data_IF_432374092861
#
_entry.id   IF_432374092861
#
_cell.length_a   1.000
_cell.length_b   1.000
_cell.length_c   1.000
_cell.angle_alpha   90.00
_cell.angle_beta   90.00
_cell.angle_gamma   90.00
#
_symmetry.space_group_name_H-M   'P 1'
#
loop_
_entity.id
_entity.type
_entity.pdbx_description
1 polymer ?
#
# COMPACT_ATOMS: atom_id res chain seq x y z
N UNK A 1 -21.44 20.36 2.11
CA UNK A 1 -19.48 20.56 1.66
C UNK A 1 -19.14 19.38 1.55
N UNK A 2 -17.76 19.48 0.43
CA UNK A 2 -17.45 18.13 0.00
C UNK A 2 -16.82 17.61 1.59
N UNK A 3 -16.83 16.07 1.77
CA UNK A 3 -16.36 15.63 2.89
C UNK A 3 -14.84 15.17 3.57
N UNK A 4 -14.18 16.17 2.35
CA UNK A 4 -13.06 15.79 2.81
C UNK A 4 -12.20 17.45 3.24
N UNK A 5 -12.90 18.37 2.52
CA UNK A 5 -12.72 20.05 2.89
C UNK A 5 -11.83 19.96 4.34
N UNK A 6 -10.64 20.46 4.36
CA UNK A 6 -10.40 21.26 5.46
C UNK A 6 -9.58 20.20 6.48
N UNK A 7 -9.71 18.42 5.81
CA UNK A 7 -8.98 17.68 6.64
C UNK A 7 -8.12 17.30 6.29
N UNK A 8 -6.93 16.61 7.34
CA UNK A 8 -5.61 16.55 6.56
C UNK A 8 -5.33 14.71 6.25
N UNK A 9 -4.75 14.44 5.47
CA UNK A 9 -4.29 13.21 5.10
C UNK A 9 -2.41 13.28 5.25
N UNK A 10 -2.29 11.96 5.72
CA UNK A 10 -0.56 11.95 5.56
C UNK A 10 -0.26 10.28 4.39
N UNK A 11 0.28 10.63 3.88
CA UNK A 11 0.68 9.24 2.53
C UNK A 11 2.26 9.42 2.77
N UNK A 12 2.38 8.02 3.21
CA UNK A 12 4.07 7.78 3.19
C UNK A 12 4.30 7.61 2.11
N UNK A 13 5.62 7.70 1.28
CA UNK A 13 5.97 7.17 -0.33
C UNK A 13 5.02 8.31 -1.12
N UNK A 14 4.91 9.16 -0.29
CA UNK A 14 4.23 10.58 -1.06
C UNK A 14 4.99 11.12 -2.15
N UNK A 15 6.43 11.36 -2.36
CA UNK A 15 7.05 12.32 -3.34
C UNK A 15 6.34 11.60 -4.81
N UNK A 16 6.64 11.08 -4.92
CA UNK A 16 5.97 10.32 -6.79
C UNK A 16 5.37 9.16 -6.56
N UNK A 17 5.51 8.99 -8.17
CA UNK A 17 4.13 7.71 -7.92
C UNK A 17 2.61 7.91 -7.63
N UNK A 18 2.45 6.29 -7.40
CA UNK A 18 1.09 6.18 -6.96
C UNK A 18 0.57 7.02 -5.26
N UNK A 19 1.79 7.02 -4.67
CA UNK A 19 1.30 8.28 -3.64
C UNK A 19 0.91 9.77 -4.00
N UNK A 20 2.02 10.41 -4.26
CA UNK A 20 1.73 11.27 -5.02
C UNK A 20 0.20 11.73 -5.95
N UNK A 21 -0.34 10.93 -7.08
CA UNK A 21 -0.92 10.76 -7.71
C UNK A 21 -2.27 11.17 -6.84
N UNK A 22 -2.28 10.05 -5.33
CA UNK A 22 -3.33 10.38 -4.49
C UNK A 22 -2.99 11.60 -3.66
N UNK A 23 -1.94 12.17 -3.65
CA UNK A 23 -1.96 13.19 -2.83
C UNK A 23 -2.69 14.38 -3.55
N UNK A 24 -2.25 14.64 -5.05
CA UNK A 24 -3.15 15.65 -5.83
C UNK A 24 -4.40 15.46 -5.74
N UNK A 25 -4.96 14.26 -5.65
CA UNK A 25 -6.30 13.83 -5.54
C UNK A 25 -6.96 14.58 -4.40
N UNK A 26 -6.53 13.91 -3.50
CA UNK A 26 -7.10 14.57 -2.10
C UNK A 26 -7.14 15.68 -1.97
N UNK A 27 -5.93 16.81 -2.17
CA UNK A 27 -5.37 18.11 -2.19
C UNK A 27 -6.68 18.73 -3.20
N UNK A 28 -6.75 18.36 -4.23
CA UNK A 28 -8.00 19.05 -5.15
C UNK A 28 -9.55 18.56 -4.63
N UNK A 29 -9.58 17.85 -3.63
CA UNK A 29 -10.82 17.42 -2.51
C UNK A 29 -10.87 19.05 -1.75
N UNK A 30 -9.95 19.48 -1.35
CA UNK A 30 -9.53 20.26 -0.33
C UNK A 30 -9.11 19.67 1.08
N UNK A 31 -8.23 18.82 0.98
CA UNK A 31 -7.71 18.24 2.12
C UNK A 31 -6.18 18.41 2.41
N UNK A 32 -6.00 18.39 3.61
CA UNK A 32 -4.36 19.33 3.76
C UNK A 32 -3.57 17.92 3.20
N UNK A 33 -2.07 17.92 2.91
CA UNK A 33 -1.64 16.49 3.31
C UNK A 33 -0.21 16.59 3.16
N UNK A 34 0.18 15.79 3.68
CA UNK A 34 1.47 15.47 4.65
C UNK A 34 2.34 14.49 4.37
N UNK A 35 3.28 14.76 3.74
CA UNK A 35 3.92 13.54 2.52
C UNK A 35 5.22 13.40 3.15
N UNK A 36 4.98 12.08 3.86
CA UNK A 36 6.36 11.46 3.97
C UNK A 36 7.13 10.34 3.34
N UNK A 37 8.44 10.56 3.15
CA UNK A 37 9.41 10.04 1.96
C UNK A 37 10.54 10.35 2.23
N UNK A 38 11.36 8.86 1.98
CA UNK A 38 12.96 8.73 2.02
C UNK A 38 14.03 9.80 1.24
N UNK A 39 12.89 10.47 0.35
CA UNK A 39 13.94 11.06 -0.91
C UNK A 39 13.39 12.55 -1.26
N UNK A 40 14.58 13.07 0.02
CA UNK A 40 14.16 14.54 0.81
C UNK A 40 14.31 15.47 -0.94
N UNK A 41 14.70 15.34 -1.84
CA UNK A 41 14.89 15.53 -3.60
C UNK A 41 13.72 15.83 -3.88
N UNK A 42 12.89 14.34 -4.18
CA UNK A 42 11.68 14.53 -4.70
C UNK A 42 10.70 14.89 -3.75
N UNK A 43 10.63 14.71 -2.39
CA UNK A 43 9.76 15.43 -2.05
C UNK A 43 9.77 17.06 -1.80
N UNK A 44 11.04 17.36 -1.82
CA UNK A 44 10.86 19.05 -2.62
C UNK A 44 10.28 19.61 -4.08
N UNK A 45 10.08 18.27 -4.61
CA UNK A 45 9.30 18.61 -6.42
C UNK A 45 8.42 18.84 -5.35
N UNK A 46 7.89 17.68 -5.03
CA UNK A 46 6.03 17.47 -4.89
C UNK A 46 5.93 18.86 -4.13
N UNK A 47 6.29 18.75 -3.10
CA UNK A 47 6.08 20.42 -2.36
C UNK A 47 5.39 21.36 -3.77
N UNK A 48 6.53 21.51 -4.40
CA UNK A 48 6.66 22.66 -5.26
C UNK A 48 5.37 22.37 -6.28
N UNK A 49 4.96 21.40 -6.45
CA UNK A 49 4.37 20.59 -7.74
C UNK A 49 2.65 21.37 -6.90
N UNK A 50 2.94 20.34 -6.16
CA UNK A 50 1.64 20.54 -4.94
C UNK A 50 1.00 22.18 -4.75
N UNK A 51 1.90 22.62 -4.25
CA UNK A 51 1.85 24.30 -3.85
C UNK A 51 1.27 24.81 -5.43
N UNK A 52 1.65 24.81 -6.29
CA UNK A 52 1.72 25.27 -7.50
C UNK A 52 0.04 25.08 -8.50
N UNK A 53 -0.30 23.85 -7.58
CA UNK A 53 -2.17 23.81 -7.43
C UNK A 53 -2.90 24.32 -6.50
N UNK A 54 -2.64 25.10 -5.90
CA UNK A 54 -2.84 25.48 -4.75
C UNK A 54 -3.41 24.70 -3.08
N UNK A 55 -2.54 23.74 -3.32
CA UNK A 55 -2.88 22.56 -2.63
C UNK A 55 -1.79 22.82 -1.38
N UNK A 56 -2.67 22.55 -0.33
CA UNK A 56 -1.90 22.72 1.04
C UNK A 56 -1.10 21.81 1.53
N UNK A 57 0.27 21.17 1.55
CA UNK A 57 1.12 20.59 1.72
C UNK A 57 2.04 21.08 2.95
N UNK A 58 2.15 19.75 3.77
CA UNK A 58 3.96 19.17 4.89
C UNK A 58 4.50 18.27 3.77
N UNK A 59 5.80 18.57 3.88
CA UNK A 59 6.97 17.33 3.46
C UNK A 59 7.49 16.89 4.73
N UNK A 60 7.84 15.98 5.18
CA UNK A 60 8.70 14.99 6.41
C UNK A 60 9.50 14.27 5.63
N UNK A 61 10.94 14.46 5.41
CA UNK A 61 12.02 13.07 5.70
C UNK A 61 11.72 11.60 6.11
N UNK A 62 11.14 10.57 6.07
CA UNK A 62 11.35 10.04 6.97
C UNK A 62 11.84 8.10 6.30
N UNK A 63 11.94 7.34 6.42
CA UNK A 63 11.84 6.17 6.60
C UNK A 63 10.80 5.43 7.53
N UNK A 64 10.50 4.75 6.79
CA UNK A 64 8.87 4.16 7.13
C UNK A 64 9.03 2.79 7.73
N UNK A 65 11.03 2.01 8.25
CA UNK A 65 10.92 1.13 8.84
C UNK A 65 11.35 1.53 10.23
N UNK A 66 11.14 2.94 10.27
CA UNK A 66 11.80 3.70 11.78
C UNK A 66 10.34 4.30 12.63
N UNK A 67 9.84 3.53 13.38
CA UNK A 67 8.53 4.57 14.01
C UNK A 67 8.42 5.50 14.64
N UNK A 68 9.76 5.77 15.07
CA UNK A 68 10.05 6.99 15.72
C UNK A 68 10.39 8.19 14.88
N UNK A 69 10.21 7.98 13.78
CA UNK A 69 10.43 8.69 12.38
C UNK A 69 8.88 8.77 11.75
N UNK A 70 7.66 8.03 12.22
CA UNK A 70 6.60 8.03 11.95
C UNK A 70 5.72 9.19 13.31
N UNK A 71 5.99 8.77 14.39
CA UNK A 71 6.62 9.75 15.80
C UNK A 71 6.09 10.92 15.39
N UNK A 72 7.42 11.76 14.68
CA UNK A 72 7.89 13.18 14.16
C UNK A 72 7.29 13.58 13.26
N UNK A 73 6.70 12.74 12.12
CA UNK A 73 5.84 13.01 11.40
C UNK A 73 4.57 13.07 11.49
N UNK A 74 3.74 12.53 12.40
CA UNK A 74 2.84 12.67 13.29
C UNK A 74 2.87 13.93 13.87
N UNK A 75 3.93 14.49 14.67
CA UNK A 75 3.73 15.14 15.89
C UNK A 75 3.82 16.78 14.80
N UNK A 76 4.81 16.46 13.48
CA UNK A 76 4.37 17.82 12.69
C UNK A 76 3.62 18.10 12.11
N UNK A 77 2.73 16.64 11.65
CA UNK A 77 1.62 17.17 11.03
C UNK A 77 0.26 17.43 11.89
N UNK A 78 0.39 17.24 13.68
CA UNK A 78 -0.77 17.99 14.51
C UNK A 78 -0.22 19.08 14.56
N UNK A 79 0.77 19.77 15.05
CA UNK A 79 1.41 20.92 15.17
C UNK A 79 0.64 21.82 14.11
N UNK A 80 0.59 21.54 12.86
CA UNK A 80 0.68 22.48 11.34
C UNK A 80 -1.03 22.40 11.22
N UNK A 81 -1.94 21.16 11.52
CA UNK A 81 -3.14 21.14 10.95
C UNK A 81 -4.17 20.70 11.76
N UNK A 82 -3.82 20.51 13.22
CA UNK A 82 -4.32 20.36 14.69
C UNK A 82 -4.84 18.67 14.50
N UNK A 83 -5.45 18.24 13.43
CA UNK A 83 -5.76 16.86 13.57
C UNK A 83 -5.42 16.06 12.11
N UNK A 84 -5.35 14.65 12.11
CA UNK A 84 -5.51 13.84 11.02
C UNK A 84 -6.16 12.54 11.10
N UNK A 85 -7.25 13.08 9.81
CA UNK A 85 -7.92 12.07 9.17
C UNK A 85 -8.20 10.91 8.21
N UNK A 86 -6.98 10.96 7.84
CA UNK A 86 -6.42 9.89 6.87
C UNK A 86 -5.15 9.70 6.70
N UNK A 87 -4.49 8.22 6.70
CA UNK A 87 -3.36 7.55 6.62
C UNK A 87 -3.64 6.69 5.22
N UNK A 88 -2.72 7.32 4.52
CA UNK A 88 -2.33 6.17 3.37
C UNK A 88 -0.88 5.25 3.41
N UNK A 89 -1.05 4.24 3.68
CA UNK A 89 0.17 3.71 3.65
C UNK A 89 1.10 2.68 2.22
N UNK A 90 1.35 4.09 1.81
CA UNK A 90 1.83 3.93 0.24
C UNK A 90 3.20 3.03 0.07
N UNK A 91 3.96 3.83 0.98
CA UNK A 91 5.75 3.19 0.56
C UNK A 91 5.94 1.64 0.39
N UNK A 92 6.35 1.62 -0.43
CA UNK A 92 6.95 0.43 -1.01
C UNK A 92 8.19 0.04 -2.06
N UNK A 93 8.68 -0.98 -2.08
CA UNK A 93 9.56 -1.65 -2.51
C UNK A 93 9.66 -2.80 -3.78
N UNK A 94 10.08 -3.18 -4.53
CA UNK A 94 10.02 -4.40 -5.69
C UNK A 94 11.22 -4.94 -4.72
N UNK A 95 10.65 -6.74 -4.58
CA UNK A 95 12.11 -7.60 -4.33
C UNK A 95 12.54 -8.00 -6.03
N UNK A 96 13.99 -8.01 -5.65
CA UNK A 96 14.51 -8.90 -6.87
C UNK A 96 13.94 -9.55 -7.41
N UNK A 97 14.00 -9.94 -9.08
CA UNK A 97 12.97 -11.31 -9.29
C UNK A 97 13.98 -12.61 -9.15
N UNK A 98 13.58 -13.65 -8.62
CA UNK A 98 14.25 -14.78 -8.50
C UNK A 98 13.90 -15.79 -8.19
N UNK A 99 14.13 -16.78 -7.80
CA UNK A 99 13.80 -18.23 -7.42
C UNK A 99 13.86 -18.08 -6.15
N UNK A 100 12.95 -19.17 -5.67
CA UNK A 100 12.51 -18.74 -4.27
C UNK A 100 14.03 -19.33 -3.46
N UNK A 101 15.15 -19.85 -3.70
CA UNK A 101 16.23 -20.87 -3.03
C UNK A 101 17.31 -19.84 -3.61
N UNK A 102 17.25 -18.69 -4.21
CA UNK A 102 18.01 -18.11 -4.75
C UNK A 102 17.83 -16.47 -4.29
N UNK A 103 16.84 -16.14 -3.39
CA UNK A 103 16.50 -14.66 -3.18
C UNK A 103 17.38 -14.80 -1.88
N UNK A 104 17.97 -13.43 -1.27
CA UNK A 104 18.92 -13.22 -0.54
C UNK A 104 17.75 -13.04 0.49
N UNK A 105 18.09 -13.63 1.88
CA UNK A 105 17.62 -12.88 3.23
C UNK A 105 17.63 -11.48 3.24
N UNK A 106 18.49 -10.76 3.08
CA UNK A 106 18.57 -9.33 2.83
C UNK A 106 17.80 -8.96 1.98
N UNK A 107 16.89 -9.19 0.76
CA UNK A 107 16.25 -8.86 0.37
C UNK A 107 14.82 -9.26 1.01
N UNK A 108 14.65 -10.49 1.21
CA UNK A 108 13.52 -10.96 2.14
C UNK A 108 13.40 -9.46 3.73
N UNK A 109 14.25 -9.57 3.81
CA UNK A 109 14.31 -8.40 5.08
C UNK A 109 13.67 -6.97 4.96
N UNK A 110 14.59 -6.90 3.96
CA UNK A 110 14.09 -5.42 3.43
C UNK A 110 12.56 -4.85 2.64
N UNK A 111 12.17 -5.99 2.50
CA UNK A 111 11.28 -6.14 1.27
C UNK A 111 10.31 -6.24 2.63
N UNK A 112 10.46 -7.01 3.44
CA UNK A 112 9.40 -7.14 5.02
C UNK A 112 9.53 -5.96 5.74
N UNK A 113 10.43 -4.94 5.87
CA UNK A 113 10.09 -4.25 7.09
C UNK A 113 10.04 -2.43 6.10
N UNK A 114 9.93 -2.79 4.64
CA UNK A 114 9.63 -1.70 3.97
C UNK A 114 7.85 -1.42 3.90
N UNK A 115 7.63 -3.33 2.81
CA UNK A 115 5.96 -3.07 2.73
C UNK A 115 5.26 -3.84 3.57
N UNK A 116 5.73 -4.04 4.77
CA UNK A 116 5.16 -4.67 5.87
C UNK A 116 5.15 -3.71 7.34
N UNK A 117 6.19 -3.73 8.11
CA UNK A 117 6.46 -3.30 9.07
C UNK A 117 6.31 -1.74 8.85
N UNK A 118 6.39 -1.19 7.95
CA UNK A 118 5.87 0.72 7.51
C UNK A 118 4.61 0.30 7.47
N UNK A 119 3.92 -0.04 7.00
CA UNK A 119 2.27 -0.40 7.10
C UNK A 119 2.34 -0.36 8.49
N UNK A 120 2.48 -1.51 9.07
CA UNK A 120 2.17 -1.62 10.64
C UNK A 120 2.51 -0.30 11.78
N UNK A 121 3.60 -0.25 11.16
CA UNK A 121 3.82 1.69 12.64
C UNK A 121 3.13 2.65 11.76
N UNK A 122 3.02 3.37 10.63
CA UNK A 122 2.02 3.90 10.08
C UNK A 122 0.74 3.83 11.02
N UNK A 123 -0.04 2.39 10.81
CA UNK A 123 -0.82 2.67 11.39
C UNK A 123 -1.00 2.56 12.88
N UNK A 124 0.01 1.58 13.57
CA UNK A 124 -0.55 1.94 15.09
C UNK A 124 0.29 3.61 15.32
N UNK A 125 0.79 4.37 14.75
CA UNK A 125 1.12 5.69 14.79
C UNK A 125 -0.26 6.43 14.94
N UNK A 126 -0.84 6.67 13.70
CA UNK A 126 -2.02 7.24 13.24
C UNK A 126 -3.19 7.06 13.42
N UNK A 127 -3.66 6.41 13.61
CA UNK A 127 -5.43 5.57 14.41
C UNK A 127 -5.30 5.76 15.60
N UNK A 128 -4.50 5.56 16.66
CA UNK A 128 -5.21 6.29 17.75
C UNK A 128 -5.48 7.35 17.87
N UNK A 129 -4.68 8.53 16.72
CA UNK A 129 -4.91 9.98 16.87
C UNK A 129 -6.33 9.95 16.40
N UNK A 130 -6.43 9.46 15.18
CA UNK A 130 -7.68 9.37 14.52
C UNK A 130 -8.84 8.61 15.72
N UNK A 131 -8.82 7.73 16.22
CA UNK A 131 -9.72 7.34 17.22
C UNK A 131 -9.96 8.48 18.34
N UNK A 132 -8.48 9.70 18.93
CA UNK A 132 -9.00 10.58 19.95
C UNK A 132 -9.91 10.92 19.45
N UNK A 133 -9.82 12.08 18.26
CA UNK A 133 -10.92 13.20 17.97
C UNK A 133 -11.96 12.59 17.45
N UNK A 134 -12.81 11.56 17.44
CA UNK A 134 -13.49 10.92 17.61
C UNK A 134 -14.46 11.11 15.74
N UNK A 135 -13.74 11.82 15.10
CA UNK A 135 -14.50 12.05 13.83
C UNK A 135 -14.40 11.11 12.79
N UNK A 136 -14.36 10.42 13.12
CA UNK A 136 -13.66 9.10 11.95
C UNK A 136 -12.79 9.77 11.22
N UNK A 137 -12.54 8.87 10.07
CA UNK A 137 -11.89 9.07 8.93
C UNK A 137 -11.49 7.81 7.90
N UNK A 138 -10.59 7.82 7.24
CA UNK A 138 -10.19 6.94 6.04
C UNK A 138 -8.48 5.93 6.75
N UNK A 139 -8.44 4.97 6.66
CA UNK A 139 -7.19 4.07 6.07
C UNK A 139 -7.14 3.32 5.08
N UNK A 140 -6.11 3.52 4.13
CA UNK A 140 -5.88 3.19 3.08
C UNK A 140 -4.55 2.30 2.66
N UNK A 141 -4.30 1.26 2.80
CA UNK A 141 -3.11 0.61 2.11
C UNK A 141 -2.81 0.07 0.97
N UNK A 142 -1.81 0.43 0.01
CA UNK A 142 -1.47 0.02 -0.92
C UNK A 142 -0.90 -1.14 -0.99
N UNK A 143 -1.45 -2.13 -1.32
CA UNK A 143 -1.05 -3.49 -1.91
C UNK A 143 -0.54 -3.64 -3.22
N UNK A 144 -1.14 -4.21 -3.92
CA UNK A 144 -0.80 -4.72 -4.99
C UNK A 144 -2.29 -5.58 -5.91
N UNK A 145 -2.18 -6.33 -7.17
CA UNK A 145 -2.21 -7.48 -7.57
C UNK A 145 -1.69 -8.47 -7.33
N UNK A 146 -0.63 -8.80 -6.78
CA UNK A 146 0.26 -9.74 -6.29
C UNK A 146 -0.67 -9.78 -4.93
N UNK A 147 -1.13 -9.07 -4.32
CA UNK A 147 -1.80 -9.09 -2.74
C UNK A 147 -2.87 -10.32 -3.23
N UNK A 148 -3.78 -10.25 -4.19
CA UNK A 148 -4.49 -11.28 -4.90
C UNK A 148 -4.41 -12.30 -5.63
N UNK A 149 -3.38 -12.65 -6.27
CA UNK A 149 -2.31 -13.53 -6.57
C UNK A 149 -0.97 -13.95 -6.56
N UNK A 150 -0.58 -15.18 -6.16
CA UNK A 150 1.16 -14.94 -6.47
C UNK A 150 1.41 -14.72 -8.01
N UNK A 151 2.82 -14.25 -7.47
CA UNK A 151 3.49 -13.70 -8.72
C UNK A 151 5.17 -14.42 -8.60
N UNK A 152 5.08 -15.54 -9.77
CA UNK A 152 6.39 -16.18 -9.92
C UNK A 152 7.61 -15.21 -9.59
N UNK A 153 8.30 -15.80 -9.00
CA UNK A 153 10.13 -15.22 -9.08
C UNK A 153 9.94 -13.61 -7.81
N UNK A 154 8.67 -13.48 -7.29
CA UNK A 154 8.43 -12.37 -5.99
C UNK A 154 7.88 -12.51 -5.07
N UNK A 155 8.81 -13.65 -4.30
CA UNK A 155 8.40 -14.22 -2.94
C UNK A 155 8.03 -13.55 -2.42
N UNK A 156 9.08 -12.63 -1.81
CA UNK A 156 9.32 -11.78 -0.91
C UNK A 156 7.84 -10.34 -0.72
N UNK A 157 7.90 -10.04 -2.06
CA UNK A 157 6.89 -9.05 -2.38
C UNK A 157 5.33 -9.54 -2.64
N UNK A 158 5.20 -10.56 -3.01
CA UNK A 158 4.13 -11.39 -2.84
C UNK A 158 3.60 -11.90 -1.59
N UNK A 159 4.26 -12.21 -0.66
CA UNK A 159 4.42 -12.29 0.53
C UNK A 159 3.57 -11.04 1.67
N UNK A 160 4.48 -9.90 1.30
CA UNK A 160 3.83 -8.72 1.84
C UNK A 160 2.35 -8.17 1.06
N UNK A 161 2.58 -8.33 -0.08
CA UNK A 161 1.02 -7.97 -0.79
C UNK A 161 -0.10 -8.54 -0.17
N UNK A 162 0.24 -9.62 -0.19
CA UNK A 162 -0.94 -10.66 0.42
C UNK A 162 -1.32 -10.49 2.08
N UNK A 163 0.01 -10.43 3.15
CA UNK A 163 -0.09 -10.07 4.60
C UNK A 163 -0.93 -8.02 4.69
N UNK A 164 -0.63 -7.38 3.20
CA UNK A 164 -1.42 -6.13 3.61
C UNK A 164 -2.97 -6.31 3.19
N UNK A 165 -3.05 -7.34 2.05
CA UNK A 165 -4.39 -7.75 1.89
C UNK A 165 -5.47 -7.84 3.41
N UNK A 166 -4.67 -9.01 3.64
CA UNK A 166 -5.31 -9.78 5.01
C UNK A 166 -5.46 -9.09 6.25
N UNK A 167 -4.22 -8.24 6.51
CA UNK A 167 -4.63 -6.98 7.85
C UNK A 167 -5.59 -6.07 7.47
N UNK A 168 -5.58 -5.88 6.15
CA UNK A 168 -7.02 -4.43 5.88
C UNK A 168 -8.02 -5.35 6.14
N UNK A 169 -8.42 -6.45 5.77
CA UNK A 169 -9.78 -7.18 6.20
C UNK A 169 -9.90 -7.35 7.63
N UNK A 170 -9.08 -7.54 8.20
CA UNK A 170 -9.33 -7.70 9.52
C UNK A 170 -9.02 -6.07 10.15
N UNK A 171 -8.87 -4.73 9.81
CA UNK A 171 -8.63 -4.02 10.64
C UNK A 171 -9.95 -2.93 9.98
N UNK A 172 -10.79 -3.61 8.85
CA UNK A 172 -11.86 -3.16 8.59
C UNK A 172 -12.60 -3.55 9.68
N UNK A 173 -13.24 -4.55 9.94
CA UNK A 173 -13.96 -4.68 11.06
C UNK A 173 -13.80 -4.38 12.60
N UNK A 174 -12.45 -3.76 12.98
CA UNK A 174 -11.96 -3.41 14.15
C UNK A 174 -12.09 -1.68 13.88
N UNK A 175 -12.15 -1.25 13.09
CA UNK A 175 -11.97 0.19 12.95
C UNK A 175 -13.20 0.90 12.81
N UNK A 176 -14.55 -0.07 12.28
CA UNK A 176 -16.20 0.16 11.90
C UNK A 176 -16.57 0.90 13.02
N UNK A 177 -16.27 0.17 14.37
CA UNK A 177 -17.37 1.11 15.38
C UNK A 177 -16.48 2.33 15.51
N UNK A 178 -15.23 2.79 15.11
CA UNK A 178 -14.47 4.43 15.30
C UNK A 178 -14.90 4.99 14.38
N UNK A 179 -15.75 4.73 13.02
CA UNK A 179 -16.24 5.43 12.07
C UNK A 179 -15.08 5.69 10.98
N UNK A 180 -13.76 4.70 11.53
CA UNK A 180 -12.51 4.85 10.39
C UNK A 180 -12.71 3.42 9.40
N UNK A 181 -13.16 4.53 8.05
CA UNK A 181 -13.31 3.66 6.99
C UNK A 181 -11.82 3.07 6.13
N UNK A 182 -11.56 1.50 6.36
CA UNK A 182 -10.89 1.29 5.68
C UNK A 182 -10.81 -0.04 4.12
N UNK A 183 -10.03 0.61 3.52
CA UNK A 183 -9.67 0.60 1.93
C UNK A 183 -8.28 -0.49 1.85
N UNK A 184 -8.24 -1.37 1.13
CA UNK A 184 -6.94 -2.09 0.14
C UNK A 184 -6.93 -1.58 -1.02
N UNK A 185 -5.88 -0.83 -1.76
CA UNK A 185 -6.07 -0.30 -3.05
C UNK A 185 -4.82 -1.40 -3.51
N UNK A 186 -5.48 -2.16 -4.50
CA UNK A 186 -4.51 -3.48 -5.07
C UNK A 186 -4.16 -2.65 -7.07
N UNK A 187 -3.59 -2.13 -7.09
CA UNK A 187 -2.58 -1.61 -8.37
C UNK A 187 -2.09 -2.92 -8.99
N UNK A 188 -2.21 -2.85 -10.26
CA UNK A 188 -1.19 -3.73 -11.37
C UNK A 188 -0.23 -2.77 -12.06
N UNK A 189 -0.09 -2.77 -12.84
CA UNK A 189 1.01 -1.63 -13.35
C UNK A 189 0.74 -0.13 -13.59
N UNK A 190 1.33 0.60 -12.97
CA UNK A 190 1.59 2.03 -12.87
C UNK A 190 2.44 2.91 -13.04
N UNK A 191 2.66 3.69 -14.05
CA UNK A 191 3.96 4.42 -14.04
C UNK A 191 4.77 5.18 -12.84
N UNK A 192 5.51 4.19 -12.51
CA UNK A 192 6.46 4.41 -11.31
C UNK A 192 7.89 3.92 -11.34
N UNK A 193 8.68 4.34 -10.67
CA UNK A 193 9.60 3.77 -10.25
C UNK A 193 9.98 2.65 -9.33
N UNK A 194 9.22 2.01 -8.70
CA UNK A 194 9.27 0.74 -8.06
C UNK A 194 10.23 -0.40 -8.42
N UNK A 195 10.15 -0.83 -9.40
CA UNK A 195 11.06 -1.57 -10.18
C UNK A 195 13.16 -0.92 -10.25
N UNK A 196 12.92 0.17 -9.64
CA UNK A 196 14.15 1.23 -8.98
C UNK A 196 14.50 1.59 -7.73
N UNK A 197 13.46 0.34 -7.12
CA UNK A 197 13.97 0.77 -5.55
C UNK A 197 14.92 0.34 -5.09
N UNK A 198 16.11 -0.58 -5.52
CA UNK A 198 17.49 -0.92 -5.13
C UNK A 198 18.51 0.51 -5.05
N UNK A 199 17.54 1.33 -5.17
CA UNK A 199 18.49 2.83 -5.51
C UNK A 199 17.84 3.41 -3.94
N UNK A 200 17.31 2.86 -2.90
CA UNK A 200 16.89 3.31 -1.82
C UNK A 200 17.21 2.19 -0.47
N UNK A 201 17.86 0.97 -1.20
CA UNK A 201 18.05 0.20 -0.14
C UNK A 201 19.79 0.23 0.44
N UNK A 202 19.39 -0.01 1.89
CA UNK A 202 20.64 0.40 2.55
C UNK A 202 21.70 -0.09 2.39
N UNK A 203 22.88 0.13 2.37
CA UNK A 203 24.45 -0.10 1.48
C UNK A 203 25.03 -1.29 1.92
N UNK A 204 24.56 -1.93 3.22
CA UNK A 204 24.63 -2.73 3.87
C UNK A 204 23.93 -4.04 3.52
N UNK A 205 22.99 -3.77 2.95
CA UNK A 205 21.97 -4.43 2.42
C UNK A 205 21.87 -4.83 0.91
N UNK A 206 22.55 -4.31 0.45
CA UNK A 206 22.90 -4.43 -1.08
C UNK A 206 23.84 -5.66 -1.48
N UNK A 207 23.51 -5.86 -2.28
CA UNK A 207 24.27 -7.32 -3.25
C UNK A 207 25.19 -6.76 -4.05
N UNK A 208 26.53 -7.45 -3.61
CA UNK A 208 28.12 -6.87 -4.56
C UNK A 208 27.70 -6.86 -6.11
N UNK A 209 26.98 -8.40 -6.49
CA UNK A 209 26.43 -8.72 -7.52
C UNK A 209 24.81 -8.04 -8.71
N UNK A 210 24.86 -6.99 -7.73
CA UNK A 210 23.44 -6.19 -7.95
C UNK A 210 24.27 -5.28 -9.62
N UNK A 211 23.90 -5.26 -10.42
CA UNK A 211 23.98 -4.88 -12.07
C UNK A 211 24.60 -5.91 -13.06
N UNK A 212 24.30 -6.97 -12.63
CA UNK A 212 24.99 -8.50 -13.58
C UNK A 212 23.56 -7.97 -15.22
N UNK A 213 24.29 -8.09 -16.30
CA UNK A 213 23.55 -8.12 -17.32
C UNK A 213 22.44 -8.70 -17.64
N UNK A 214 22.15 -9.63 -16.93
CA UNK A 214 20.67 -10.63 -16.85
C UNK A 214 19.48 -10.25 -16.08
N UNK A 215 20.19 -9.22 -14.74
CA UNK A 215 19.27 -8.94 -14.19
C UNK A 215 19.22 -7.61 -14.76
N UNK A 216 19.80 -6.39 -15.42
CA UNK A 216 19.52 -5.60 -16.23
C UNK A 216 18.51 -5.54 -17.52
N UNK A 217 18.39 -6.99 -17.85
CA UNK A 217 17.94 -7.65 -19.30
C UNK A 217 16.43 -7.52 -18.37
N UNK A 218 15.84 -8.31 -17.30
CA UNK A 218 14.71 -8.62 -16.81
C UNK A 218 14.09 -7.23 -15.99
N UNK A 219 15.08 -6.18 -15.72
CA UNK A 219 14.93 -4.54 -15.14
C UNK A 219 14.24 -4.05 -16.45
N UNK A 220 14.99 -3.96 -17.54
CA UNK A 220 14.52 -3.32 -18.88
C UNK A 220 12.91 -3.78 -19.37
N UNK A 221 12.82 -4.89 -19.38
CA UNK A 221 11.42 -5.57 -19.51
C UNK A 221 10.50 -5.26 -18.18
N UNK A 222 10.36 -5.68 -17.54
CA UNK A 222 9.78 -4.70 -16.47
C UNK A 222 9.49 -3.11 -16.49
N UNK A 223 10.29 -2.16 -16.72
CA UNK A 223 10.29 -1.35 -16.95
C UNK A 223 9.58 -0.51 -18.02
N UNK A 224 9.70 -1.38 -19.14
CA UNK A 224 9.10 -1.05 -20.20
C UNK A 224 7.28 -1.71 -20.28
N UNK A 225 6.85 -2.27 -19.29
CA UNK A 225 5.60 -2.39 -18.88
C UNK A 225 5.13 -1.61 -17.60
N UNK A 226 5.87 -1.54 -17.06
CA UNK A 226 5.78 -0.37 -15.68
C UNK A 226 5.04 0.87 -17.03
N UNK A 227 6.02 1.43 -17.78
CA UNK A 227 5.83 2.91 -18.86
C UNK A 227 4.72 2.71 -19.49
N UNK A 228 4.16 1.62 -19.66
CA UNK A 228 3.26 1.30 -20.40
C UNK A 228 1.50 1.80 -19.65
N UNK A 229 1.78 1.46 -17.91
CA UNK A 229 1.26 1.23 -16.74
C UNK A 229 0.46 2.61 -16.94
N UNK A 230 -0.74 2.51 -16.13
CA UNK A 230 -1.87 3.50 -15.53
C UNK A 230 -1.08 4.85 -14.89
N UNK A 231 -0.96 6.03 -15.13
CA UNK A 231 -1.05 7.00 -14.61
C UNK A 231 -1.24 7.55 -13.66
N UNK A 232 -0.08 7.78 -12.38
CA UNK A 232 -0.68 8.16 -11.60
C UNK A 232 -1.74 8.89 -10.82
N UNK A 233 -1.85 10.25 -11.64
CA UNK A 233 -3.04 10.70 -11.37
C UNK A 233 -4.42 10.23 -11.52
N UNK A 234 -4.40 9.08 -12.77
CA UNK A 234 -5.80 8.44 -12.72
C UNK A 234 -5.85 7.23 -11.59
N UNK A 235 -4.81 6.45 -10.73
CA UNK A 235 -4.83 5.71 -9.58
C UNK A 235 -5.87 6.90 -8.69
N UNK A 236 -5.12 7.87 -8.63
CA UNK A 236 -5.55 9.19 -7.02
C UNK A 236 -6.82 9.29 -7.70
N UNK A 237 -7.51 9.61 -8.62
CA UNK A 237 -9.03 9.80 -9.19
C UNK A 237 -10.00 8.80 -8.61
N UNK A 238 -9.58 7.10 -9.02
CA UNK A 238 -10.11 6.26 -8.52
C UNK A 238 -9.86 6.03 -7.37
N UNK A 239 -9.39 6.24 -6.60
CA UNK A 239 -8.81 6.18 -5.07
C UNK A 239 -10.31 7.43 -4.59
N UNK A 240 -10.61 8.53 -4.95
CA UNK A 240 -11.64 9.39 -4.71
C UNK A 240 -12.55 8.45 -4.98
N UNK A 241 -13.26 8.02 -6.05
CA UNK A 241 -14.12 7.46 -6.60
C UNK A 241 -14.44 6.15 -5.63
N UNK A 242 -13.86 5.39 -4.88
CA UNK A 242 -13.51 4.56 -4.11
C UNK A 242 -14.16 4.86 -2.89
N UNK A 243 -13.57 5.67 -1.95
CA UNK A 243 -14.03 6.15 -0.88
C UNK A 243 -15.00 7.05 -0.69
N UNK A 244 -15.67 7.52 -1.96
CA UNK A 244 -17.27 7.96 -1.89
C UNK A 244 -18.06 6.62 -1.98
N UNK A 245 -17.95 5.78 -2.62
CA UNK A 245 -18.37 4.30 -2.48
C UNK A 245 -18.20 3.86 -1.12
N UNK A 246 -17.39 4.08 -0.29
CA UNK A 246 -17.03 3.17 0.85
C UNK A 246 -16.45 1.55 0.56
N UNK A 247 -15.53 1.71 -0.99
CA UNK A 247 -15.07 0.33 -1.23
C UNK A 247 -13.91 -0.21 -0.59
N UNK A 248 -13.94 -0.88 0.25
CA UNK A 248 -12.94 -2.16 0.82
C UNK A 248 -11.91 -2.41 -0.37
N UNK A 249 -11.95 -3.00 -0.87
CA UNK A 249 -11.19 -3.54 -2.09
C UNK A 249 -11.30 -2.20 -3.26
N UNK A 250 -9.79 -1.82 -3.64
CA UNK A 250 -10.18 -0.74 -4.57
C UNK A 250 -8.83 -1.66 -5.86
N UNK A 251 -9.64 -1.48 -7.11
CA UNK A 251 -8.58 -1.90 -8.03
C UNK A 251 -8.81 -1.05 -9.17
N UNK A 252 -7.76 -0.89 -9.51
CA UNK A 252 -7.16 -0.10 -10.94
C UNK A 252 -7.25 -0.94 -12.35
N UNK A 253 -7.02 -2.07 -12.50
CA UNK A 253 -7.16 -3.28 -13.62
C UNK A 253 -8.23 -4.05 -13.83
N UNK A 254 -9.40 -3.61 -14.07
CA UNK A 254 -10.82 -4.67 -13.89
C UNK A 254 -10.57 -6.02 -15.49
N UNK A 255 -9.54 -5.74 -15.97
CA UNK A 255 -9.29 -6.81 -16.33
C UNK A 255 -8.75 -8.27 -16.31
N UNK A 256 -7.82 -7.53 -14.83
CA UNK A 256 -7.12 -8.56 -13.71
C UNK A 256 -8.78 -9.78 -13.05
N UNK A 257 -9.74 -9.06 -13.24
CA UNK A 257 -10.70 -10.15 -12.32
C UNK A 257 -11.04 -11.29 -13.11
N UNK A 258 -10.26 -11.85 -14.21
CA UNK A 258 -10.40 -13.43 -14.61
C UNK A 258 -9.37 -14.08 -13.92
N UNK A 259 -7.77 -13.50 -13.68
CA UNK A 259 -7.22 -13.95 -13.04
C UNK A 259 -7.65 -14.43 -11.35
N UNK A 260 -7.81 -13.69 -10.84
CA UNK A 260 -8.12 -13.68 -9.54
C UNK A 260 -9.34 -14.56 -9.09
N UNK A 261 -10.51 -14.66 -10.23
CA UNK A 261 -11.62 -15.81 -10.22
C UNK A 261 -11.12 -17.21 -10.34
N UNK A 262 -10.24 -17.24 -11.01
CA UNK A 262 -9.39 -18.59 -11.25
C UNK A 262 -8.63 -19.44 -10.30
N UNK A 263 -8.09 -17.86 -9.23
CA UNK A 263 -7.21 -18.60 -7.65
C UNK A 263 -8.72 -18.71 -6.88
N UNK A 264 -9.63 -17.97 -6.96
CA UNK A 264 -11.03 -18.47 -6.00
C UNK A 264 -11.73 -19.79 -6.53
N UNK A 265 -11.61 -20.04 -7.57
CA UNK A 265 -12.08 -21.65 -7.77
C UNK A 265 -11.86 -22.55 -8.09
N UNK A 266 -9.74 -22.41 -7.21
CA UNK A 266 -9.33 -23.83 -7.53
C UNK A 266 -9.65 -23.46 -5.50
N UNK A 267 -9.49 -22.62 -4.72
CA UNK A 267 -9.82 -22.78 -3.34
C UNK A 267 -10.69 -23.46 -3.26
N UNK A 268 -12.34 -23.04 -3.92
CA UNK A 268 -13.62 -23.44 -3.67
C UNK A 268 -13.91 -25.04 -3.78
N UNK A 269 -13.34 -25.49 -5.16
CA UNK A 269 -12.80 -26.76 -5.70
C UNK A 269 -12.12 -27.64 -4.54
N UNK A 270 -11.21 -27.09 -4.19
CA UNK A 270 -10.34 -27.61 -2.72
C UNK A 270 -11.40 -27.72 -1.61
N UNK A 271 -12.23 -27.10 -1.36
CA UNK A 271 -13.64 -27.19 -0.13
C UNK A 271 -14.14 -28.01 -0.52
N UNK A 272 -14.76 -28.18 -1.52
CA UNK A 272 -15.80 -28.92 -1.93
C UNK A 272 -15.11 -30.81 -2.05
N UNK A 273 -13.94 -30.73 -2.41
CA UNK A 273 -13.32 -32.02 -2.52
C UNK A 273 -13.35 -32.51 -0.28
N UNK A 274 -12.89 -31.43 -0.35
CA UNK A 274 -12.95 -31.78 1.59
C UNK A 274 -14.29 -32.17 2.15
N UNK A 275 -15.34 -31.83 1.74
CA UNK A 275 -16.47 -31.86 1.87
C UNK A 275 -16.60 -33.04 1.59
N UNK A 276 -16.26 -34.07 0.50
CA UNK A 276 -16.77 -35.23 0.08
C UNK A 276 -15.66 -36.25 0.44
N UNK A 277 -14.69 -35.84 1.88
CA UNK A 277 -13.84 -36.81 2.53
C UNK A 277 -14.13 -37.69 3.17
N UNK A 278 -14.15 -39.07 3.34
CA UNK A 278 -14.67 -39.93 4.41
C UNK A 278 -13.86 -39.67 6.21
N UNK A 279 -13.00 -38.92 5.85
CA UNK A 279 -12.25 -38.69 7.15
C UNK A 279 -12.52 -37.19 7.77
N UNK A 280 -13.43 -36.50 7.45
CA UNK A 280 -13.82 -35.18 7.56
C UNK A 280 -15.44 -35.18 7.60
N UNK A 281 -16.19 -35.94 7.47
CA UNK A 281 -17.93 -36.16 7.92
C UNK A 281 -18.08 -35.69 9.03
N UNK A 282 -18.01 -35.93 10.08
CA UNK A 282 -17.69 -35.19 11.89
C UNK A 282 -17.59 -33.78 11.62
N UNK A 283 -16.37 -33.46 10.97
CA UNK A 283 -16.63 -31.66 11.29
C UNK A 283 -17.74 -31.21 10.19
N UNK A 284 -18.33 -31.95 9.18
CA UNK A 284 -19.51 -30.67 8.12
C UNK A 284 -20.22 -30.09 8.65
N UNK A 285 -20.85 -30.94 10.01
CA UNK A 285 -21.76 -30.06 10.92
C UNK A 285 -21.21 -29.20 12.31
N UNK A 286 -20.00 -28.70 12.17
CA UNK A 286 -19.46 -28.15 12.77
C UNK A 286 -19.98 -26.36 13.17
N UNK A 287 -20.26 -25.54 14.15
CA UNK A 287 -20.73 -24.56 13.95
C UNK A 287 -19.03 -23.31 13.79
N UNK A 288 -18.77 -22.99 12.53
CA UNK A 288 -18.13 -22.11 12.54
C UNK A 288 -18.01 -20.89 12.72
N UNK A 289 -17.05 -20.60 13.38
CA UNK A 289 -16.43 -19.46 14.42
C UNK A 289 -16.68 -18.12 13.37
N UNK A 290 -18.02 -17.15 13.60
CA UNK A 290 -17.79 -16.19 12.48
C UNK A 290 -16.69 -14.94 13.24
N UNK A 291 -16.09 -14.18 12.39
CA UNK A 291 -15.05 -13.26 12.59
C UNK A 291 -15.24 -12.21 12.28
N UNK A 292 -16.66 -12.26 11.54
CA UNK A 292 -17.14 -11.03 10.13
C UNK A 292 -18.26 -9.97 11.32
#
# INVERSE_FOLDING_TARGET
MNQYTGKTAVISGGAEGIGFGIAQALGKQGMNVVLGDIDAQQLQVAQQNLQSEGITVLTVVMDVTDILQWQNLADKALKRFGKIHMLVNNAGVASKPGAVEQTDDKDWRWVLDVNLMGVIYGTQTIVPLMKQHGEGGWLINVASMAGMVGVPYAGAYTATKVAVVGMTESWYAELKPHNIHVSVLCPAFVKTRINLSTRNKPQELKDPQEGTKEASDIEGHIQKVIDNGLAPALVGKRVIEALNHKELYIFTHPNYRAVVQKRFKAIDAAFERSEHSPLLQDVLNEEVASYS
#
